data_IF_458561454425
#
_entry.id   IF_458561454425
#
_cell.length_a   1.000
_cell.length_b   1.000
_cell.length_c   1.000
_cell.angle_alpha   90.00
_cell.angle_beta   90.00
_cell.angle_gamma   90.00
#
_symmetry.space_group_name_H-M   'P 1'
#
loop_
_entity.id
_entity.type
_entity.pdbx_description
1 polymer ?
#
# COMPACT_ATOMS: atom_id res chain seq x y z
N UNK A 1 -18.07 -12.94 11.31
CA UNK A 1 -18.96 -12.94 10.33
C UNK A 1 -18.09 -12.05 9.51
N UNK A 2 -17.39 -12.13 8.71
CA UNK A 2 -17.15 -11.56 6.95
C UNK A 2 -18.18 -11.57 6.13
N UNK A 3 -18.57 -10.56 5.46
CA UNK A 3 -19.51 -10.60 4.79
C UNK A 3 -18.91 -11.24 3.19
N UNK A 4 -19.42 -12.10 3.17
CA UNK A 4 -19.52 -12.77 1.70
C UNK A 4 -19.84 -11.63 0.75
N UNK A 5 -19.03 -10.68 0.45
CA UNK A 5 -19.94 -9.88 -0.64
C UNK A 5 -18.23 -9.90 -1.83
N UNK A 6 -17.48 -11.30 -2.86
CA UNK A 6 -16.83 -10.49 -3.06
C UNK A 6 -17.27 -9.07 -4.13
N UNK A 7 -16.81 -8.42 -3.95
CA UNK A 7 -16.10 -7.03 -4.63
C UNK A 7 -14.86 -6.80 -4.81
N UNK A 8 -14.47 -6.66 -5.59
CA UNK A 8 -12.58 -6.54 -5.79
C UNK A 8 -11.77 -6.62 -4.64
N UNK A 9 -11.46 -7.44 -4.39
CA UNK A 9 -9.99 -7.71 -3.30
C UNK A 9 -8.94 -7.43 -3.93
N UNK A 10 -7.86 -6.55 -3.07
CA UNK A 10 -6.95 -5.94 -3.74
C UNK A 10 -5.90 -6.02 -3.18
N UNK A 11 -4.94 -6.93 -3.03
CA UNK A 11 -4.06 -7.01 -2.49
C UNK A 11 -2.75 -7.10 -2.86
N UNK A 12 -1.79 -6.23 -1.75
CA UNK A 12 -0.78 -5.03 -1.99
C UNK A 12 0.46 -5.75 -1.52
N UNK A 13 1.63 -6.15 -2.49
CA UNK A 13 2.75 -6.88 -2.19
C UNK A 13 4.33 -5.89 -2.29
N UNK A 14 4.92 -5.42 -1.33
CA UNK A 14 5.58 -4.93 -2.01
C UNK A 14 6.55 -5.18 -2.91
N UNK A 15 6.62 -4.99 -4.05
CA UNK A 15 7.46 -4.85 -5.41
C UNK A 15 9.16 -4.44 -4.67
N UNK A 16 10.00 -4.84 -5.23
CA UNK A 16 11.78 -4.75 -4.91
C UNK A 16 11.80 -3.11 -6.19
N UNK A 17 12.45 -2.75 -5.61
CA UNK A 17 13.34 -1.43 -6.90
C UNK A 17 13.49 -1.71 -8.21
N UNK A 18 14.25 -3.62 -8.13
CA UNK A 18 15.09 -3.79 -9.17
C UNK A 18 14.82 -4.02 -10.51
N UNK A 19 13.83 -3.61 -10.75
CA UNK A 19 13.89 -3.84 -12.69
C UNK A 19 13.09 -2.38 -12.97
N UNK A 20 12.73 -1.05 -12.33
CA UNK A 20 12.61 0.37 -12.57
C UNK A 20 12.80 0.99 -11.84
N UNK A 21 13.57 1.77 -12.49
CA UNK A 21 14.59 3.31 -11.71
C UNK A 21 13.22 3.97 -11.12
N UNK A 22 12.24 3.66 -11.08
CA UNK A 22 10.32 4.70 -11.15
C UNK A 22 10.93 4.51 -9.20
N UNK A 23 10.53 5.90 -8.39
CA UNK A 23 10.54 6.01 -7.31
C UNK A 23 9.24 5.90 -6.97
N UNK A 24 7.88 6.06 -7.48
CA UNK A 24 6.84 5.92 -7.44
C UNK A 24 6.17 4.38 -7.25
N UNK A 25 7.28 3.17 -7.65
CA UNK A 25 6.64 1.98 -7.97
C UNK A 25 6.19 1.53 -6.54
N UNK A 26 5.18 2.43 -5.73
CA UNK A 26 4.60 1.31 -4.43
C UNK A 26 3.69 0.89 -4.65
N UNK A 27 3.94 -0.24 -3.72
CA UNK A 27 2.67 -0.87 -3.99
C UNK A 27 1.33 -0.94 -4.10
N UNK A 28 0.83 0.03 -3.77
CA UNK A 28 -0.64 0.66 -3.88
C UNK A 28 -0.44 1.07 -4.98
N UNK A 29 0.30 2.05 -5.41
CA UNK A 29 0.46 2.97 -6.84
C UNK A 29 0.64 1.60 -8.00
N UNK A 30 1.38 0.91 -7.97
CA UNK A 30 1.36 -0.16 -8.80
C UNK A 30 0.08 -1.14 -8.98
N UNK A 31 -0.65 -1.52 -7.87
CA UNK A 31 -1.87 -1.86 -7.58
C UNK A 31 -2.83 -0.78 -8.81
N UNK A 32 -2.79 0.03 -8.11
CA UNK A 32 -3.66 1.08 -9.30
C UNK A 32 -3.45 0.79 -10.10
N UNK A 33 -2.49 0.84 -10.94
CA UNK A 33 -2.13 1.06 -12.41
C UNK A 33 -2.49 -0.29 -12.78
N UNK A 34 -2.04 -1.22 -12.34
CA UNK A 34 -3.15 -2.76 -12.95
C UNK A 34 -4.45 -2.98 -12.48
N UNK A 35 -5.67 -1.97 -11.38
CA UNK A 35 -6.77 -2.25 -11.81
C UNK A 35 -7.15 -1.43 -13.35
N UNK A 36 -6.22 0.03 -13.75
CA UNK A 36 -6.90 0.77 -14.65
C UNK A 36 -6.77 -0.26 -15.71
N UNK A 37 -5.56 -0.69 -15.57
CA UNK A 37 -5.33 -2.21 -16.88
C UNK A 37 -6.37 -2.97 -17.09
N UNK A 38 -6.93 -3.44 -15.87
CA UNK A 38 -7.72 -4.40 -15.70
C UNK A 38 -9.14 -4.01 -16.21
N UNK A 39 -9.55 -2.99 -15.98
CA UNK A 39 -10.58 -2.29 -16.45
C UNK A 39 -10.67 -1.56 -18.18
N UNK A 40 -9.78 -1.20 -18.35
CA UNK A 40 -9.17 -1.13 -20.12
C UNK A 40 -9.80 -2.66 -20.29
N UNK A 41 -8.87 -3.75 -19.99
CA UNK A 41 -8.96 -4.61 -20.86
C UNK A 41 -10.36 -5.77 -20.65
N UNK A 42 -11.33 -5.03 -19.75
CA UNK A 42 -12.40 -5.55 -19.31
C UNK A 42 -13.49 -4.82 -20.21
N UNK A 43 -13.35 -3.65 -20.96
CA UNK A 43 -13.83 -2.70 -20.81
C UNK A 43 -15.19 -2.04 -19.76
N UNK A 44 -14.66 -2.02 -18.58
CA UNK A 44 -15.00 -1.31 -17.34
C UNK A 44 -14.76 -0.62 -17.05
N UNK A 45 -15.58 0.60 -16.57
CA UNK A 45 -15.43 2.08 -16.40
C UNK A 45 -14.85 1.90 -14.46
N UNK A 46 -13.52 2.54 -14.57
CA UNK A 46 -12.44 3.02 -13.47
C UNK A 46 -13.21 3.30 -12.10
N UNK A 47 -14.39 4.22 -12.26
CA UNK A 47 -14.97 4.70 -11.06
C UNK A 47 -16.24 3.99 -10.54
N UNK A 48 -16.10 3.06 -11.21
CA UNK A 48 -17.28 2.38 -10.39
C UNK A 48 -16.96 1.24 -10.22
N UNK A 49 -15.62 0.90 -10.27
CA UNK A 49 -15.08 -0.48 -9.97
C UNK A 49 -14.78 -0.10 -8.92
N UNK A 50 -14.23 0.97 -8.57
CA UNK A 50 -13.00 1.66 -7.09
C UNK A 50 -14.05 1.73 -6.05
N UNK A 51 -15.24 2.29 -6.45
CA UNK A 51 -16.20 2.16 -5.60
C UNK A 51 -16.73 1.30 -4.64
N UNK A 52 -16.75 -0.35 -5.71
CA UNK A 52 -16.74 -1.53 -4.73
C UNK A 52 -15.39 -2.32 -4.67
N UNK A 53 -14.35 -1.09 -4.57
CA UNK A 53 -12.77 -2.20 -4.25
C UNK A 53 -12.74 -1.52 -2.69
N UNK A 54 -12.23 -2.60 -1.84
CA UNK A 54 -11.16 -2.61 -0.61
C UNK A 54 -9.94 -2.87 -1.05
N UNK A 55 -8.85 -1.96 -0.70
CA UNK A 55 -7.39 -2.01 -0.61
C UNK A 55 -6.89 -2.32 0.27
N UNK A 56 -6.27 -3.81 0.40
CA UNK A 56 -5.43 -4.51 1.47
C UNK A 56 -4.15 -3.98 1.64
N UNK A 57 -3.70 -3.27 2.21
CA UNK A 57 -1.91 -3.02 2.63
C UNK A 57 -1.26 -3.36 4.21
N UNK A 58 -0.11 -4.65 4.00
CA UNK A 58 0.41 -4.72 4.85
C UNK A 58 0.85 -3.84 5.56
N UNK A 59 1.61 -2.70 5.40
CA UNK A 59 2.01 -1.51 6.22
C UNK A 59 0.71 -0.54 5.50
N UNK A 60 0.93 0.46 6.19
CA UNK A 60 0.12 2.11 6.50
C UNK A 60 0.35 2.63 5.26
N UNK A 61 -0.60 2.87 4.01
CA UNK A 61 0.06 3.67 3.12
C UNK A 61 0.73 5.09 2.86
N UNK A 62 1.81 5.16 2.84
CA UNK A 62 2.82 6.50 2.89
C UNK A 62 2.14 7.68 2.00
N UNK A 63 2.58 8.84 2.95
CA UNK A 63 2.15 10.13 2.42
C UNK A 63 1.59 10.48 1.02
N UNK A 64 2.49 10.10 -0.17
CA UNK A 64 2.50 9.82 -1.16
C UNK A 64 1.47 8.90 -2.03
N UNK A 65 0.92 7.31 -1.68
CA UNK A 65 0.31 6.93 -1.73
C UNK A 65 -1.17 7.30 -1.44
N UNK A 66 -1.29 7.55 -0.13
CA UNK A 66 -2.50 8.34 0.28
C UNK A 66 -2.98 8.93 -0.06
N UNK A 67 -2.21 10.55 -0.74
CA UNK A 67 -2.33 11.41 -1.08
C UNK A 67 -2.75 11.11 -2.79
N UNK A 68 -2.28 10.28 -3.38
CA UNK A 68 -2.67 9.97 -4.75
C UNK A 68 -4.14 9.23 -4.66
N UNK A 69 -4.54 8.20 -3.51
CA UNK A 69 -5.42 7.81 -3.42
C UNK A 69 -6.96 8.57 -3.04
N UNK A 70 -6.36 9.57 -2.76
CA UNK A 70 -7.53 10.33 -2.30
C UNK A 70 -7.86 11.48 -3.29
N UNK A 71 -6.70 11.99 -3.99
CA UNK A 71 -6.58 13.34 -4.74
C UNK A 71 -6.64 13.23 -6.52
N UNK A 72 -6.11 12.09 -6.57
CA UNK A 72 -5.83 11.90 -7.91
C UNK A 72 -6.89 10.79 -8.76
N UNK A 73 -7.54 9.95 -7.86
CA UNK A 73 -8.59 8.66 -8.52
C UNK A 73 -9.30 9.75 -9.06
N UNK A 74 -10.87 8.88 -10.33
CA UNK A 74 -12.22 9.45 -10.17
C UNK A 74 -13.06 9.23 -9.43
N UNK A 75 -12.60 8.59 -8.48
CA UNK A 75 -13.77 7.92 -7.15
C UNK A 75 -12.68 7.25 -6.26
N UNK A 76 -13.59 7.14 -4.83
CA UNK A 76 -13.10 6.79 -3.49
C UNK A 76 -12.94 5.43 -3.53
N UNK A 77 -12.14 4.52 -3.03
CA UNK A 77 -12.00 3.45 -2.87
C UNK A 77 -13.06 3.07 -1.81
N UNK A 78 -14.19 1.69 -1.25
CA UNK A 78 -14.86 1.87 0.10
C UNK A 78 -14.25 1.65 0.87
N UNK A 79 -12.88 1.25 1.13
CA UNK A 79 -12.62 1.08 2.27
C UNK A 79 -10.45 0.48 2.46
N UNK A 80 -10.06 1.44 3.07
CA UNK A 80 -8.36 0.85 2.73
C UNK A 80 -8.06 0.25 4.37
N UNK A 81 -8.06 -0.56 4.25
CA UNK A 81 -7.28 -1.79 5.27
C UNK A 81 -5.66 -2.15 5.53
N UNK A 82 -5.09 -2.33 6.42
CA UNK A 82 -3.71 -1.90 7.16
C UNK A 82 -3.53 -2.71 8.34
N UNK A 83 -2.76 -3.35 8.31
CA UNK A 83 -1.95 -4.03 9.44
C UNK A 83 -0.97 -3.25 10.62
N UNK A 84 0.38 -3.47 9.81
CA UNK A 84 1.28 -2.68 10.43
C UNK A 84 1.23 -0.91 10.41
N UNK A 85 1.46 -0.47 11.68
CA UNK A 85 1.66 1.32 11.20
C UNK A 85 2.85 1.67 10.79
N UNK A 86 3.20 2.78 9.73
CA UNK A 86 4.45 3.48 8.74
C UNK A 86 4.48 4.71 9.96
N UNK A 87 5.56 4.36 10.70
CA UNK A 87 6.42 5.80 11.95
C UNK A 87 7.15 6.31 10.88
N UNK A 88 7.70 6.12 9.97
CA UNK A 88 8.68 7.10 9.49
C UNK A 88 7.91 7.85 8.28
N UNK A 89 7.15 7.53 7.23
CA UNK A 89 6.23 8.02 6.20
C UNK A 89 4.25 7.92 6.38
N UNK A 90 4.12 7.03 7.05
CA UNK A 90 2.70 7.06 7.04
C UNK A 90 1.62 8.25 7.16
N UNK A 91 0.53 8.32 5.69
CA UNK A 91 -0.23 9.18 5.55
C UNK A 91 -1.80 8.88 5.95
N UNK A 92 -1.79 7.79 6.62
CA UNK A 92 -3.09 7.43 7.59
C UNK A 92 -2.78 7.78 9.32
N UNK A 93 -2.14 8.77 9.67
CA UNK A 93 -1.87 9.28 10.63
C UNK A 93 -1.22 8.91 11.80
N UNK A 94 0.20 8.07 10.99
CA UNK A 94 0.79 7.96 11.79
C UNK A 94 2.45 8.92 11.68
N UNK A 95 2.24 9.91 10.80
CA UNK A 95 3.05 10.90 10.48
C UNK A 95 2.16 11.66 10.02
N UNK A 96 1.32 12.05 8.89
CA UNK A 96 0.52 12.82 8.86
C UNK A 96 -0.76 12.57 8.20
N UNK A 97 -2.07 13.05 8.61
CA UNK A 97 -3.29 12.72 8.71
C UNK A 97 -3.73 12.73 7.28
N UNK A 98 -3.64 12.46 5.84
CA UNK A 98 -3.60 13.21 4.73
C UNK A 98 -5.01 12.02 4.27
N UNK A 99 -5.11 10.87 4.88
CA UNK A 99 -6.37 10.46 4.49
C UNK A 99 -7.78 11.45 5.12
N UNK A 100 -7.41 11.84 5.89
CA UNK A 100 -8.93 12.88 6.87
C UNK A 100 -8.48 14.37 6.90
N UNK A 101 -7.45 15.11 6.36
CA UNK A 101 -6.73 16.11 5.99
C UNK A 101 -8.40 17.18 5.87
N UNK A 102 -8.60 18.71 6.40
CA UNK A 102 -9.40 19.50 5.32
C UNK A 102 -9.08 19.65 4.51
N UNK A 103 -10.39 19.50 3.32
CA UNK A 103 -9.94 19.45 1.63
C UNK A 103 -11.79 19.12 1.35
N UNK A 104 -11.92 19.75 -0.13
CA UNK A 104 -13.68 19.58 -0.33
C UNK A 104 -13.49 17.90 -1.14
N UNK A 105 -12.40 17.11 -1.19
CA UNK A 105 -12.25 15.79 -1.10
C UNK A 105 -12.77 15.04 -0.23
N UNK A 106 -13.49 14.09 -0.20
CA UNK A 106 -13.69 13.59 1.21
C UNK A 106 -13.03 12.63 1.58
N UNK A 107 -12.85 12.61 3.17
CA UNK A 107 -12.07 11.73 3.48
C UNK A 107 -11.93 9.96 3.50
N UNK A 108 -10.98 9.57 3.43
CA UNK A 108 -10.73 7.90 3.15
C UNK A 108 -10.97 7.13 4.24
N UNK A 109 -11.72 6.06 4.12
CA UNK A 109 -12.66 5.17 5.06
C UNK A 109 -11.11 4.33 5.44
N UNK A 110 -10.07 4.64 5.93
CA UNK A 110 -8.78 3.96 6.82
C UNK A 110 -9.12 2.98 7.67
N UNK A 111 -8.75 1.90 8.01
CA UNK A 111 -8.98 0.58 8.66
C UNK A 111 -7.47 0.08 9.12
N UNK A 112 -7.10 0.47 10.45
CA UNK A 112 -5.81 -0.20 10.93
C UNK A 112 -5.92 -1.25 11.72
N UNK A 113 -4.71 -1.75 11.75
CA UNK A 113 -4.06 -2.95 13.12
C UNK A 113 -4.54 -4.53 12.48
N UNK A 114 -4.83 -4.83 11.48
CA UNK A 114 -5.35 -6.14 10.62
C UNK A 114 -4.47 -6.94 10.29
N UNK A 115 -3.81 -7.82 11.08
CA UNK A 115 -2.83 -8.84 11.25
C UNK A 115 -1.42 -7.73 10.88
N UNK A 116 -1.48 -7.07 12.20
CA UNK A 116 -0.76 -6.01 12.45
C UNK A 116 0.84 -6.86 12.70
N UNK A 117 0.86 -7.87 13.80
CA UNK A 117 1.70 -8.63 14.19
C UNK A 117 2.62 -9.45 12.77
N UNK A 118 1.57 -10.07 11.85
CA UNK A 118 2.23 -10.83 10.86
C UNK A 118 3.00 -10.02 10.23
N UNK A 119 2.20 -8.74 9.84
CA UNK A 119 2.67 -7.53 8.56
C UNK A 119 4.09 -6.90 9.34
N UNK A 120 4.09 -6.73 10.45
CA UNK A 120 5.56 -6.43 10.92
C UNK A 120 6.32 -7.80 10.88
N UNK A 121 5.93 -8.70 11.53
CA UNK A 121 7.12 -9.79 11.58
C UNK A 121 7.79 -9.70 10.04
N UNK A 122 6.69 -9.84 8.88
CA UNK A 122 7.28 -9.84 7.55
C UNK A 122 7.83 -8.27 7.07
N UNK A 123 8.30 -7.52 7.33
CA UNK A 123 9.13 -6.59 7.52
C UNK A 123 10.02 -6.54 8.38
N UNK A 124 10.21 -7.34 9.31
CA UNK A 124 11.45 -7.65 10.11
C UNK A 124 12.20 -8.88 9.30
N UNK A 125 11.27 -9.99 9.09
CA UNK A 125 12.22 -10.63 8.23
C UNK A 125 12.79 -10.28 6.75
N UNK A 126 11.71 -9.65 6.19
CA UNK A 126 12.48 -8.40 5.03
C UNK A 126 14.14 -7.49 5.42
N UNK A 127 14.11 -7.26 6.31
CA UNK A 127 15.32 -6.04 7.02
C UNK A 127 16.10 -7.15 7.44
N UNK A 128 15.95 -8.63 7.95
CA UNK A 128 17.27 -9.67 8.18
C UNK A 128 18.15 -10.29 7.26
N UNK A 129 17.07 -10.09 6.24
CA UNK A 129 17.66 -10.53 4.83
C UNK A 129 19.04 -9.57 4.48
N UNK A 130 20.33 -10.40 4.00
CA UNK A 130 21.29 -9.66 3.43
C UNK A 130 21.01 -8.59 2.02
N UNK A 131 21.55 -7.96 1.96
CA UNK A 131 21.11 -6.72 0.66
C UNK A 131 21.91 -7.30 0.05
N UNK A 132 21.34 -8.29 -1.03
CA UNK A 132 22.67 -8.86 -2.32
C UNK A 132 23.30 -7.74 -2.75
N UNK A 133 22.85 -6.69 -3.07
CA UNK A 133 23.19 -5.35 -4.03
C UNK A 133 23.89 -4.24 -2.85
N UNK A 134 23.99 -4.77 -1.65
CA UNK A 134 24.95 -3.51 -0.52
C UNK A 134 26.51 -4.10 -1.49
N UNK A 135 27.44 -2.97 -1.63
CA UNK A 135 29.01 -3.61 -1.73
C UNK A 135 29.62 -3.90 -0.52
N UNK A 136 30.09 -5.31 -0.76
CA UNK A 136 30.74 -5.88 -0.01
C UNK A 136 31.30 -5.88 1.61
N UNK A 137 31.75 -4.17 1.62
CA UNK A 137 32.36 -3.70 2.59
C UNK A 137 31.27 -2.75 3.41
N UNK A 138 29.71 -3.28 3.01
CA UNK A 138 28.70 -2.96 3.71
C UNK A 138 28.15 -4.12 4.31
N UNK A 139 28.43 -5.26 3.71
CA UNK A 139 27.45 -6.36 4.25
C UNK A 139 27.57 -6.08 5.43
N UNK A 140 26.59 -7.05 6.19
CA UNK A 140 26.60 -7.17 7.46
C UNK A 140 26.92 -8.37 7.60
N UNK A 141 28.86 -7.91 8.01
CA UNK A 141 28.91 -9.54 8.42
C UNK A 141 28.69 -10.24 9.81
N UNK A 142 27.92 -11.01 9.37
CA UNK A 142 26.98 -12.38 10.86
C UNK A 142 28.23 -12.00 11.50
N UNK A 143 28.35 -11.14 12.63
CA UNK A 143 29.09 -11.96 13.95
C UNK A 143 28.88 -13.19 14.12
N UNK A 144 29.51 -14.24 13.77
CA UNK A 144 29.60 -15.66 14.26
C UNK A 144 30.28 -15.51 15.75
N UNK A 145 29.14 -15.55 16.30
CA UNK A 145 29.55 -15.84 18.07
C UNK A 145 29.37 -17.17 18.08
#
# INVERSE_FOLDING_TARGET
>A
MTDARAQFLVVVKALTREFCRDATQHAEMVTIRRLEQWCRNNEKELDKVLTECDLFVTVEPCIMCTAAIRFCLPAHLRSITYGARNERFGGCGSVLSVHNSPSPVAPLNCISGVEAEAAVKLLKKFYEQENENAPEELRKRKRVT
#
